data_IF_894327929936
#
_entry.id   IF_894327929936
#
_cell.length_a   1.000
_cell.length_b   1.000
_cell.length_c   1.000
_cell.angle_alpha   90.00
_cell.angle_beta   90.00
_cell.angle_gamma   90.00
#
_symmetry.space_group_name_H-M   'P 1'
#
loop_
_entity.id
_entity.type
_entity.pdbx_description
1 polymer ?
#
# COMPACT_ATOMS: atom_id res chain seq x y z
N UNK A 1 -28.33 15.59 -10.19
CA UNK A 1 -26.80 14.85 -10.39
C UNK A 1 -25.80 16.01 -11.54
N UNK A 2 -26.50 16.92 -12.61
CA UNK A 2 -25.55 17.39 -13.57
C UNK A 2 -25.01 18.55 -12.30
N UNK A 3 -25.83 19.39 -11.93
CA UNK A 3 -25.44 20.63 -10.94
C UNK A 3 -24.55 19.65 -9.52
N UNK A 4 -24.37 18.68 -8.98
CA UNK A 4 -23.35 18.24 -8.36
C UNK A 4 -22.27 18.02 -9.33
N UNK A 5 -22.22 17.14 -9.81
CA UNK A 5 -20.72 16.96 -11.34
C UNK A 5 -19.87 18.21 -11.55
N UNK A 6 -21.05 19.43 -11.32
CA UNK A 6 -20.81 20.72 -12.02
C UNK A 6 -20.08 21.69 -11.01
N UNK A 7 -20.42 21.02 -9.98
CA UNK A 7 -20.08 21.60 -8.13
C UNK A 7 -18.52 21.11 -8.18
N UNK A 8 -18.33 19.63 -8.61
CA UNK A 8 -17.35 18.75 -8.11
C UNK A 8 -16.45 19.21 -9.15
N UNK A 9 -16.17 19.58 -10.30
CA UNK A 9 -15.67 19.66 -11.63
C UNK A 9 -15.35 21.14 -11.27
N UNK A 10 -15.76 22.33 -10.57
CA UNK A 10 -15.71 23.76 -10.13
C UNK A 10 -14.64 23.62 -9.03
N UNK A 11 -15.06 22.69 -7.65
CA UNK A 11 -14.02 22.36 -6.65
C UNK A 11 -12.94 21.81 -7.08
N UNK A 12 -12.32 20.94 -8.21
CA UNK A 12 -11.85 20.35 -8.48
C UNK A 12 -10.47 21.38 -9.51
N UNK A 13 -11.40 22.01 -9.98
CA UNK A 13 -10.53 23.03 -11.25
C UNK A 13 -9.93 24.36 -10.15
N UNK A 14 -10.63 24.75 -8.78
CA UNK A 14 -10.14 25.64 -7.76
C UNK A 14 -9.12 25.30 -6.92
N UNK A 15 -9.17 23.61 -6.48
CA UNK A 15 -7.60 23.48 -5.98
C UNK A 15 -6.57 23.33 -6.76
N UNK A 16 -6.96 23.16 -8.11
CA UNK A 16 -5.66 23.21 -9.07
C UNK A 16 -5.17 24.37 -9.39
N UNK A 17 -5.91 25.66 -9.68
CA UNK A 17 -6.12 27.01 -9.75
C UNK A 17 -4.75 27.72 -8.38
N UNK A 18 -5.57 27.04 -7.01
CA UNK A 18 -5.12 27.29 -5.64
C UNK A 18 -3.39 26.57 -5.60
N UNK A 19 -3.57 25.47 -5.95
CA UNK A 19 -1.87 24.59 -6.08
C UNK A 19 -0.89 25.36 -7.19
N UNK A 20 -1.16 26.13 -8.29
CA UNK A 20 -0.35 26.40 -8.99
C UNK A 20 -0.34 28.14 -8.52
N UNK A 21 -0.77 28.58 -8.29
CA UNK A 21 -1.14 29.92 -7.54
C UNK A 21 0.16 29.66 -6.05
N UNK A 22 -0.32 28.76 -4.96
CA UNK A 22 0.65 28.70 -4.23
C UNK A 22 2.23 28.36 -4.63
N UNK A 23 1.97 26.98 -5.27
CA UNK A 23 3.68 26.66 -5.69
C UNK A 23 4.25 27.25 -6.34
N UNK A 24 3.89 28.47 -7.14
CA UNK A 24 4.45 29.67 -8.33
C UNK A 24 5.94 29.76 -7.62
N UNK A 25 6.09 30.58 -6.53
CA UNK A 25 6.84 30.97 -5.90
C UNK A 25 8.39 29.91 -5.59
N UNK A 26 7.76 29.12 -5.34
CA UNK A 26 8.73 27.99 -4.99
C UNK A 26 9.44 27.36 -6.24
N UNK A 27 8.78 27.40 -7.23
CA UNK A 27 9.22 27.33 -8.57
C UNK A 27 10.01 27.83 -9.39
N UNK A 28 9.74 29.14 -9.21
CA UNK A 28 10.44 30.37 -9.44
C UNK A 28 11.98 30.42 -8.33
N UNK A 29 11.79 29.98 -7.24
CA UNK A 29 13.53 29.97 -6.54
C UNK A 29 13.99 28.77 -6.48
N UNK A 30 13.68 27.52 -6.49
CA UNK A 30 14.42 26.62 -7.02
C UNK A 30 14.29 26.17 -8.21
N UNK A 31 13.63 26.09 -9.58
CA UNK A 31 13.37 25.38 -10.57
C UNK A 31 13.36 23.84 -10.85
N UNK A 32 13.72 23.58 -12.77
CA UNK A 32 13.78 22.14 -12.48
C UNK A 32 14.91 21.76 -11.83
N UNK A 33 16.01 22.26 -11.10
CA UNK A 33 17.35 21.78 -10.43
C UNK A 33 16.73 20.86 -9.00
N UNK A 34 15.58 21.35 -8.38
CA UNK A 34 14.75 21.00 -7.08
C UNK A 34 14.86 19.59 -7.58
N UNK A 35 14.60 19.14 -8.67
CA UNK A 35 13.85 17.31 -8.69
C UNK A 35 15.44 16.38 -8.68
N UNK A 36 16.57 17.32 -8.86
CA UNK A 36 17.84 16.40 -8.73
C UNK A 36 18.49 17.12 -7.64
N UNK A 37 17.99 18.09 -6.62
CA UNK A 37 18.78 18.84 -5.35
C UNK A 37 18.31 17.57 -4.53
N UNK A 38 19.66 17.03 -3.60
CA UNK A 38 19.54 16.49 -2.46
C UNK A 38 20.15 17.13 -1.10
N UNK A 39 20.20 18.58 -1.32
CA UNK A 39 20.16 19.27 -0.09
C UNK A 39 19.38 20.06 0.72
N UNK A 40 19.13 19.81 1.82
CA UNK A 40 17.95 19.94 2.40
C UNK A 40 18.08 20.86 3.70
N UNK A 41 18.50 22.37 3.80
CA UNK A 41 18.54 22.82 4.73
C UNK A 41 17.49 24.10 5.04
N UNK A 42 16.23 23.81 5.96
CA UNK A 42 15.39 24.34 6.18
C UNK A 42 15.66 26.20 6.62
N UNK A 43 16.98 26.04 8.29
CA UNK A 43 17.24 27.28 8.29
C UNK A 43 17.66 28.21 6.99
N UNK A 44 17.98 27.86 6.29
CA UNK A 44 18.73 28.45 4.78
C UNK A 44 17.82 28.31 3.59
N UNK A 45 16.50 28.18 3.58
CA UNK A 45 15.49 28.12 3.09
C UNK A 45 15.92 27.03 1.29
N UNK A 46 16.80 26.15 2.04
CA UNK A 46 17.41 25.55 0.60
C UNK A 46 16.46 24.00 0.54
N UNK A 47 15.65 23.45 -0.64
CA UNK A 47 14.94 22.79 -0.25
C UNK A 47 15.31 22.09 -1.14
N UNK A 48 15.13 20.02 -1.13
CA UNK A 48 15.68 19.49 -2.35
C UNK A 48 14.84 18.61 -2.50
N UNK A 49 14.59 18.19 -3.71
CA UNK A 49 12.89 17.18 -3.58
C UNK A 49 13.43 15.68 -3.95
N UNK A 50 14.88 15.28 -4.36
CA UNK A 50 15.14 14.11 -4.42
C UNK A 50 14.98 13.02 -3.61
N UNK A 51 15.45 13.63 -2.31
CA UNK A 51 15.70 12.76 -0.92
C UNK A 51 14.11 12.14 -1.03
N UNK A 52 13.11 12.93 -0.68
CA UNK A 52 12.12 12.72 -0.37
C UNK A 52 11.05 11.56 -1.28
N UNK A 53 11.45 11.87 -2.14
CA UNK A 53 11.06 11.56 -3.59
C UNK A 53 11.55 9.71 -3.74
N UNK A 54 12.38 9.84 -3.01
CA UNK A 54 13.22 8.76 -3.43
C UNK A 54 13.25 7.67 -2.37
N UNK A 55 12.78 8.21 -1.37
CA UNK A 55 12.40 7.94 0.24
C UNK A 55 11.01 7.15 -0.35
N UNK A 56 10.69 7.88 -0.69
CA UNK A 56 8.90 7.16 -0.99
C UNK A 56 8.61 6.06 -2.09
N UNK A 57 9.19 6.06 -2.81
CA UNK A 57 9.47 5.25 -4.23
C UNK A 57 9.69 4.13 -3.30
N UNK A 58 11.03 4.23 -2.87
CA UNK A 58 11.89 3.20 -2.54
C UNK A 58 11.06 2.46 -0.58
N UNK A 59 10.81 3.39 -0.53
CA UNK A 59 9.55 2.80 0.95
C UNK A 59 8.20 1.75 0.34
N UNK A 60 7.84 2.51 -0.39
CA UNK A 60 6.46 1.73 -0.71
C UNK A 60 7.00 0.86 -1.75
N UNK A 61 7.72 0.48 -2.57
CA UNK A 61 8.80 -0.60 -3.13
C UNK A 61 8.44 -1.62 -2.22
N UNK A 62 9.28 -1.58 -0.77
CA UNK A 62 9.44 -2.24 -0.18
C UNK A 62 8.03 -2.52 0.48
N UNK A 63 7.33 -2.06 0.91
CA UNK A 63 5.99 -2.27 1.67
C UNK A 63 5.15 -2.80 1.11
N UNK A 64 5.28 -2.68 -1.10
CA UNK A 64 4.28 -3.66 -1.44
C UNK A 64 4.66 -5.28 -1.49
N UNK A 65 6.11 -5.19 -1.65
CA UNK A 65 6.73 -6.28 -1.84
C UNK A 65 6.54 -7.06 -0.77
N UNK A 66 6.84 -6.82 0.89
CA UNK A 66 6.47 -7.45 1.62
C UNK A 66 4.39 -7.99 1.86
N UNK A 67 3.54 -6.57 2.01
CA UNK A 67 2.59 -6.67 2.15
C UNK A 67 1.95 -7.74 1.02
N UNK A 68 1.76 -7.62 0.00
CA UNK A 68 1.36 -8.08 -0.86
C UNK A 68 1.23 -10.21 -0.72
N UNK A 69 2.39 -10.52 -0.49
CA UNK A 69 2.28 -11.95 -0.57
C UNK A 69 2.36 -12.53 0.84
N UNK A 70 2.11 -11.56 2.34
CA UNK A 70 1.74 -12.07 3.13
C UNK A 70 0.51 -11.36 3.25
N UNK A 71 -0.45 -10.24 2.78
CA UNK A 71 -1.75 -10.57 2.75
C UNK A 71 -2.38 -11.29 1.88
N UNK A 72 -1.73 -12.01 0.45
CA UNK A 72 -2.80 -12.83 -0.22
C UNK A 72 -2.52 -14.20 0.69
N UNK A 73 -1.39 -14.61 1.51
CA UNK A 73 -1.25 -15.53 2.50
C UNK A 73 -2.51 -16.02 3.94
N UNK A 74 -2.46 -14.79 4.11
CA UNK A 74 -3.85 -14.67 5.48
C UNK A 74 -5.14 -14.74 4.81
N UNK A 75 -5.10 -14.35 3.71
CA UNK A 75 -6.34 -14.46 2.75
C UNK A 75 -7.15 -15.90 2.77
N UNK A 76 -5.51 -15.91 1.82
CA UNK A 76 -6.21 -17.82 1.37
C UNK A 76 -6.27 -18.40 2.96
N UNK A 77 -5.38 -18.36 4.43
CA UNK A 77 -5.47 -18.36 5.12
C UNK A 77 -6.85 -18.98 5.99
N UNK A 78 -7.73 -17.52 5.70
CA UNK A 78 -8.83 -17.61 6.25
C UNK A 78 -9.89 -17.75 5.54
N UNK A 79 -10.17 -17.91 4.28
CA UNK A 79 -11.35 -18.52 3.44
C UNK A 79 -11.01 -20.22 3.30
N UNK A 80 -9.82 -20.81 2.95
CA UNK A 80 -10.01 -21.91 2.61
C UNK A 80 -9.25 -22.70 3.98
N UNK A 81 -8.57 -22.19 4.63
CA UNK A 81 -7.83 -23.67 5.94
C UNK A 81 -8.60 -23.10 6.91
N UNK A 82 -8.81 -21.74 7.04
CA UNK A 82 -9.24 -21.28 8.87
C UNK A 82 -10.45 -22.30 9.19
N UNK A 83 -10.11 -22.91 10.03
CA UNK A 83 -11.38 -23.98 10.77
C UNK A 83 -12.57 -22.80 11.41
N UNK A 84 -13.73 -22.96 11.38
CA UNK A 84 -15.07 -22.49 11.16
C UNK A 84 -15.23 -21.48 12.47
N UNK A 85 -14.24 -21.64 14.38
CA UNK A 85 -14.46 -21.10 15.17
C UNK A 85 -13.44 -20.25 14.95
N UNK A 86 -12.17 -20.11 14.27
CA UNK A 86 -11.08 -19.14 14.11
C UNK A 86 -11.48 -17.89 13.25
N UNK A 87 -12.62 -18.61 12.35
CA UNK A 87 -12.12 -17.17 11.39
C UNK A 87 -12.94 -16.29 11.55
N UNK A 88 -14.29 -16.20 12.70
CA UNK A 88 -14.46 -14.78 13.09
C UNK A 88 -13.85 -14.06 14.02
N UNK A 89 -12.87 -14.48 14.68
CA UNK A 89 -12.13 -13.80 15.93
C UNK A 89 -11.04 -13.11 14.95
N UNK A 90 -10.36 -13.75 13.86
CA UNK A 90 -9.40 -13.52 13.06
C UNK A 90 -9.80 -12.20 12.47
N UNK A 91 -10.80 -12.60 11.70
CA UNK A 91 -12.22 -11.45 10.95
C UNK A 91 -12.08 -9.94 11.36
N UNK A 92 -12.06 -10.36 13.19
CA UNK A 92 -12.73 -9.48 14.16
C UNK A 92 -11.26 -8.54 14.05
N UNK A 93 -10.11 -9.02 14.13
CA UNK A 93 -8.90 -8.40 14.91
C UNK A 93 -8.39 -8.11 13.66
N UNK A 94 -8.26 -8.34 12.29
CA UNK A 94 -7.93 -7.77 11.00
C UNK A 94 -8.65 -6.56 10.90
N UNK A 95 -9.83 -6.48 10.96
CA UNK A 95 -10.76 -5.06 10.90
C UNK A 95 -10.72 -4.46 11.92
N UNK A 96 -10.50 -4.77 13.44
CA UNK A 96 -9.90 -3.93 14.46
C UNK A 96 -8.08 -3.10 14.14
N UNK A 97 -7.89 -4.03 13.16
CA UNK A 97 -5.89 -3.94 13.39
C UNK A 97 -6.11 -2.56 11.88
N UNK A 98 -7.04 -3.01 10.91
CA UNK A 98 -7.25 -1.61 9.83
C UNK A 98 -8.29 -0.09 10.45
N UNK A 99 -8.56 -0.61 11.80
CA UNK A 99 -9.08 0.54 12.01
C UNK A 99 -8.37 1.85 13.25
N UNK A 100 -7.30 0.89 13.46
CA UNK A 100 -5.91 1.83 13.92
C UNK A 100 -5.90 3.00 13.62
N UNK A 101 -5.80 4.61 14.00
CA UNK A 101 -5.41 5.56 13.24
C UNK A 101 -4.16 5.24 12.77
N UNK A 102 -3.74 5.93 11.60
CA UNK A 102 -2.42 6.06 10.76
C UNK A 102 -1.20 6.38 11.95
N UNK A 103 -1.72 7.41 12.19
CA UNK A 103 -0.94 8.33 13.64
C UNK A 103 -0.10 7.32 14.38
N UNK A 104 -1.01 6.47 15.02
CA UNK A 104 -0.33 5.30 16.04
C UNK A 104 0.57 4.97 14.97
N UNK A 105 0.04 4.08 14.67
CA UNK A 105 1.38 3.34 13.75
C UNK A 105 2.48 3.96 13.36
N UNK A 106 2.70 5.82 13.06
CA UNK A 106 3.55 6.13 12.73
C UNK A 106 4.62 6.53 14.00
N UNK A 107 3.68 7.15 15.09
CA UNK A 107 4.15 7.48 16.12
C UNK A 107 4.91 6.21 17.09
N UNK A 108 3.97 4.98 16.93
CA UNK A 108 4.81 3.64 17.55
C UNK A 108 6.40 3.16 16.30
N UNK A 109 6.20 3.28 15.19
CA UNK A 109 6.77 3.29 14.31
C UNK A 109 8.31 3.76 14.58
N UNK A 110 8.23 5.26 14.68
CA UNK A 110 9.29 6.18 14.66
C UNK A 110 10.43 6.20 16.32
N UNK A 111 9.29 6.09 17.38
CA UNK A 111 9.73 5.93 18.76
C UNK A 111 9.75 4.71 19.53
N UNK A 112 9.41 3.66 19.10
CA UNK A 112 9.48 1.91 19.68
C UNK A 112 10.28 1.15 18.82
N UNK A 113 9.63 0.90 17.50
CA UNK A 113 9.55 0.13 16.15
C UNK A 113 11.19 0.39 15.54
N UNK A 114 11.39 1.59 15.42
CA UNK A 114 12.62 1.86 14.78
C UNK A 114 14.22 2.05 15.17
N UNK A 115 14.35 1.91 16.47
CA UNK A 115 15.50 1.83 17.66
C UNK A 115 15.55 0.19 17.66
N UNK A 116 14.82 -0.17 18.33
CA UNK A 116 14.57 -2.16 18.38
C UNK A 116 14.77 -2.05 16.87
N UNK A 117 14.13 -2.07 15.88
CA UNK A 117 14.69 -2.68 14.38
C UNK A 117 16.35 -2.89 14.26
N UNK A 118 16.05 -1.35 14.47
CA UNK A 118 17.73 -0.81 14.18
C UNK A 118 18.89 -1.92 15.03
N UNK A 119 18.71 -1.72 16.32
CA UNK A 119 19.66 -2.73 17.07
C UNK A 119 19.52 -4.43 16.59
N UNK A 120 17.93 -4.85 16.99
CA UNK A 120 18.42 -5.99 16.69
C UNK A 120 18.02 -6.97 15.60
N UNK A 121 17.75 -5.91 14.23
CA UNK A 121 17.92 -6.61 13.00
C UNK A 121 18.51 -5.73 12.06
N UNK A 122 18.75 -4.57 12.70
CA UNK A 122 19.88 -3.96 10.85
C UNK A 122 21.28 -4.22 11.45
N UNK A 123 21.72 -3.61 12.25
CA UNK A 123 23.24 -4.45 13.32
C UNK A 123 23.20 -5.15 12.94
N UNK A 124 22.62 -6.74 13.20
CA UNK A 124 23.29 -7.76 12.58
C UNK A 124 23.04 -8.08 11.27
N UNK A 125 22.18 -8.00 10.52
CA UNK A 125 22.03 -7.82 9.37
C UNK A 125 23.09 -7.76 8.56
N UNK A 126 23.37 -5.95 8.89
CA UNK A 126 24.39 -5.03 8.18
C UNK A 126 25.84 -5.54 8.86
N UNK A 127 26.17 -6.63 9.67
CA UNK A 127 27.50 -6.78 10.15
C UNK A 127 27.52 -7.71 8.77
N UNK A 128 26.32 -9.04 8.54
CA UNK A 128 26.92 -9.79 7.79
C UNK A 128 26.80 -9.08 6.27
N UNK A 129 26.08 -9.08 5.58
CA UNK A 129 25.53 -7.88 4.90
C UNK A 129 27.00 -7.20 4.18
N UNK A 130 27.84 -6.22 5.22
CA UNK A 130 28.59 -5.13 4.91
C UNK A 130 29.66 -6.16 4.00
N UNK A 131 29.83 -7.66 4.53
CA UNK A 131 31.02 -8.64 3.57
C UNK A 131 30.64 -8.66 2.14
N UNK A 132 29.49 -8.05 1.62
CA UNK A 132 29.10 -8.46 0.19
C UNK A 132 29.00 -7.22 -0.35
N UNK A 133 30.08 -6.72 -1.34
CA UNK A 133 30.23 -5.62 -1.92
C UNK A 133 29.30 -4.46 -2.55
N UNK A 134 28.18 -5.35 -3.51
CA UNK A 134 27.19 -4.53 -3.77
C UNK A 134 26.72 -4.02 -2.72
N UNK A 135 25.56 -4.73 -2.06
CA UNK A 135 24.83 -4.81 -0.73
C UNK A 135 25.04 -3.45 0.12
N UNK A 136 26.20 -4.01 0.66
CA UNK A 136 26.90 -2.87 1.92
C UNK A 136 27.07 -1.53 1.41
N UNK A 137 27.02 -1.00 0.39
CA UNK A 137 26.95 -0.07 -0.31
C UNK A 137 25.56 0.65 -0.08
N UNK A 138 24.85 -0.33 -0.04
CA UNK A 138 23.43 0.44 -0.59
C UNK A 138 22.57 0.58 1.18
N UNK A 139 23.18 -0.03 1.63
CA UNK A 139 22.79 -0.15 3.55
C UNK A 139 23.88 0.57 4.13
N UNK A 140 24.97 0.85 3.74
CA UNK A 140 25.93 2.02 4.31
C UNK A 140 25.41 3.49 4.23
N UNK A 141 25.13 4.17 5.16
CA UNK A 141 24.11 6.22 5.22
C UNK A 141 23.72 5.80 6.74
N UNK A 142 24.16 6.72 7.29
CA UNK A 142 22.76 7.32 8.50
C UNK A 142 21.53 7.36 8.06
N UNK A 143 21.48 8.02 6.91
CA UNK A 143 20.10 8.59 6.65
C UNK A 143 19.55 7.52 5.51
N UNK A 144 20.09 6.81 4.75
CA UNK A 144 19.65 5.88 3.69
C UNK A 144 19.19 4.34 4.46
N UNK A 145 19.86 3.76 4.71
CA UNK A 145 20.13 2.65 5.26
C UNK A 145 18.86 2.11 6.37
N UNK A 146 18.59 3.00 7.96
CA UNK A 146 18.07 2.52 9.15
C UNK A 146 17.06 2.94 8.82
N UNK A 147 16.18 4.07 8.31
CA UNK A 147 15.01 4.82 8.42
C UNK A 147 14.50 4.36 7.08
N UNK A 148 14.52 3.78 5.91
CA UNK A 148 13.72 3.82 4.85
C UNK A 148 13.89 1.75 5.05
N UNK A 149 14.78 0.72 5.18
CA UNK A 149 14.07 -0.25 5.62
C UNK A 149 12.95 -0.38 6.99
N UNK A 150 13.36 0.09 7.49
CA UNK A 150 12.32 0.48 9.22
C UNK A 150 10.96 1.19 8.33
N UNK A 151 11.07 1.94 8.02
CA UNK A 151 9.99 2.71 7.61
C UNK A 151 9.03 2.21 6.03
N UNK A 152 9.62 1.55 5.04
CA UNK A 152 9.40 0.18 4.80
C UNK A 152 8.52 -0.89 4.90
N UNK A 153 8.78 -1.38 6.23
CA UNK A 153 8.41 -2.15 7.14
C UNK A 153 7.24 -1.95 7.70
N UNK A 154 7.38 -0.78 8.63
CA UNK A 154 5.93 0.03 9.27
C UNK A 154 4.82 0.37 8.35
N UNK A 155 5.28 0.52 7.12
CA UNK A 155 3.97 0.86 5.66
C UNK A 155 4.01 -0.40 5.12
N UNK A 156 4.29 -1.55 5.57
CA UNK A 156 4.07 -3.10 5.38
C UNK A 156 2.90 -3.35 6.39
N UNK A 157 3.64 -3.00 7.33
CA UNK A 157 2.50 -3.35 8.22
C UNK A 157 1.26 -2.69 8.49
N UNK A 158 0.96 -1.44 8.46
CA UNK A 158 0.03 -0.88 8.48
C UNK A 158 -0.93 -0.90 7.21
N UNK A 159 -0.34 -1.41 5.97
CA UNK A 159 -0.83 -1.78 4.55
C UNK A 159 -1.82 -3.43 4.59
N UNK A 160 -1.17 -4.36 5.37
CA UNK A 160 -1.24 -5.46 5.12
C UNK A 160 -2.53 -6.12 5.93
N UNK A 161 -3.69 -5.40 7.05
CA UNK A 161 -4.83 -5.57 7.29
C UNK A 161 -5.60 -5.16 6.01
N UNK A 162 -5.50 -3.83 5.31
CA UNK A 162 -6.35 -3.47 4.03
C UNK A 162 -6.26 -4.73 3.30
N UNK A 163 -5.19 -5.39 2.93
CA UNK A 163 -5.18 -5.87 1.23
C UNK A 163 -5.88 -6.96 1.91
N UNK A 164 -5.26 -7.72 3.31
CA UNK A 164 -5.82 -9.15 3.83
C UNK A 164 -7.41 -8.88 3.46
N UNK A 165 -7.55 -7.93 4.51
CA UNK A 165 -9.21 -8.02 4.14
C UNK A 165 -10.44 -7.87 2.78
N UNK A 166 -9.45 -7.10 1.91
CA UNK A 166 -9.69 -6.79 0.57
C UNK A 166 -9.98 -8.48 0.31
N UNK A 167 -8.62 -9.25 -0.22
CA UNK A 167 -8.37 -10.23 -0.59
C UNK A 167 -9.29 -11.31 -0.28
N UNK A 168 -9.52 -11.36 1.13
CA UNK A 168 -10.66 -12.37 2.19
C UNK A 168 -11.78 -11.99 1.56
N UNK A 169 -12.29 -10.44 1.21
CA UNK A 169 -13.74 -10.24 0.56
C UNK A 169 -13.98 -10.79 -1.18
N UNK A 170 -12.59 -9.95 -1.94
CA UNK A 170 -12.85 -11.14 -3.24
C UNK A 170 -12.89 -12.55 -3.45
N UNK A 171 -11.85 -13.03 -2.83
CA UNK A 171 -12.13 -14.62 -2.49
C UNK A 171 -13.61 -15.44 -1.86
N UNK A 172 -14.09 -14.59 -1.04
CA UNK A 172 -15.58 -15.07 -0.86
C UNK A 172 -16.48 -14.85 -1.46
N UNK A 173 -16.71 -13.47 -2.19
CA UNK A 173 -17.74 -13.51 -3.60
C UNK A 173 -17.29 -14.29 -4.59
N UNK A 174 -16.02 -14.74 -4.81
CA UNK A 174 -15.94 -15.49 -5.91
C UNK A 174 -16.70 -16.76 -5.49
N UNK A 175 -16.56 -17.77 -4.49
CA UNK A 175 -16.86 -19.22 -4.05
C UNK A 175 -18.39 -18.98 -4.24
N UNK A 176 -18.92 -17.47 -3.70
CA UNK A 176 -20.46 -18.16 -3.69
C UNK A 176 -20.70 -17.88 -4.82
N UNK A 177 -20.51 -16.81 -5.63
CA UNK A 177 -20.99 -16.60 -7.09
C UNK A 177 -20.73 -18.13 -8.03
N UNK A 178 -19.59 -18.87 -8.00
CA UNK A 178 -19.56 -20.63 -8.36
C UNK A 178 -19.97 -21.26 -7.96
N UNK A 179 -20.66 -21.39 -6.83
CA UNK A 179 -22.20 -22.23 -6.02
C UNK A 179 -23.01 -21.90 -6.61
N UNK A 180 -23.46 -20.58 -6.74
CA UNK A 180 -25.00 -20.28 -7.36
C UNK A 180 -24.83 -20.75 -8.81
N UNK A 181 -23.69 -20.40 -9.33
CA UNK A 181 -23.75 -20.72 -10.88
C UNK A 181 -24.38 -22.30 -11.00
N UNK A 182 -23.19 -23.26 -10.17
CA UNK A 182 -23.36 -24.51 -10.37
C UNK A 182 -25.15 -25.25 -9.99
N UNK A 183 -25.34 -24.32 -9.00
CA UNK A 183 -26.91 -25.03 -9.19
C UNK A 183 -27.80 -24.22 -9.70
N UNK A 184 -27.36 -23.17 -10.49
CA UNK A 184 -28.69 -22.67 -11.46
C UNK A 184 -28.44 -23.61 -12.83
N UNK A 185 -26.99 -24.13 -13.05
CA UNK A 185 -26.77 -25.17 -14.39
C UNK A 185 -27.69 -26.85 -13.49
N UNK A 186 -27.45 -26.93 -12.44
CA UNK A 186 -28.33 -28.25 -12.08
C UNK A 186 -30.19 -28.23 -11.93
N UNK A 187 -30.25 -27.02 -11.87
CA UNK A 187 -32.03 -26.43 -11.69
C UNK A 187 -32.27 -26.18 -13.29
N UNK A 188 -31.62 -26.09 -13.69
CA UNK A 188 -31.77 -25.94 -15.89
C UNK A 188 -32.62 -27.02 -16.35
N UNK A 189 -33.77 -26.81 -16.65
CA UNK A 189 -34.39 -28.44 -17.76
C UNK A 189 -33.46 -28.64 -18.84
N UNK A 190 -33.49 -30.09 -19.29
CA UNK A 190 -32.28 -30.72 -20.26
C UNK A 190 -33.27 -29.54 -21.58
N UNK A 191 -32.28 -28.91 -22.17
CA UNK A 191 -33.12 -28.01 -23.16
C UNK A 191 -32.88 -26.69 -23.69
N UNK A 192 -32.45 -25.76 -21.93
CA UNK A 192 -32.29 -24.87 -22.18
C UNK A 192 -30.80 -23.75 -22.09
N UNK A 193 -29.56 -24.77 -21.61
CA UNK A 193 -28.29 -24.41 -21.50
C UNK A 193 -27.36 -23.29 -22.71
N UNK A 194 -28.03 -23.29 -23.93
CA UNK A 194 -27.71 -23.02 -25.22
C UNK A 194 -27.68 -21.63 -25.47
N UNK A 195 -28.51 -20.52 -24.15
CA UNK A 195 -28.86 -19.36 -24.74
C UNK A 195 -28.08 -18.58 -23.68
N UNK A 196 -27.87 -18.89 -22.57
CA UNK A 196 -27.05 -18.09 -21.39
C UNK A 196 -25.71 -17.89 -21.43
N UNK A 197 -25.11 -18.78 -22.76
CA UNK A 197 -23.41 -18.64 -23.26
C UNK A 197 -22.99 -17.46 -23.78
N UNK A 198 -24.26 -16.49 -24.51
CA UNK A 198 -24.32 -15.45 -24.98
C UNK A 198 -23.67 -14.32 -24.36
N UNK A 199 -23.43 -13.91 -23.26
CA UNK A 199 -23.20 -12.71 -22.49
C UNK A 199 -22.25 -12.45 -21.45
N UNK A 200 -21.55 -13.96 -22.01
CA UNK A 200 -19.97 -13.31 -20.86
C UNK A 200 -18.93 -13.00 -22.16
N UNK A 201 -18.88 -12.10 -22.53
CA UNK A 201 -17.72 -11.18 -23.52
C UNK A 201 -17.32 -10.78 -22.60
N UNK A 202 -16.40 -10.10 -21.77
CA UNK A 202 -16.29 -8.99 -21.35
C UNK A 202 -15.53 -7.86 -22.62
N UNK A 203 -16.03 -6.88 -22.51
CA UNK A 203 -15.29 -5.71 -23.29
C UNK A 203 -14.28 -5.09 -22.68
N UNK A 204 -13.50 -5.77 -22.79
CA UNK A 204 -12.41 -5.11 -23.15
C UNK A 204 -12.50 -3.90 -24.17
N UNK A 205 -12.23 -2.62 -24.15
CA UNK A 205 -12.37 -1.40 -24.51
C UNK A 205 -11.98 0.06 -23.44
#
# INVERSE_FOLDING_TARGET
MKLAALIVLLLLGGIIVSLIFSSWPSIQKFGFSFLWTKEWDAPNDIYGALVPIYGTLVTSFIALLIAVPVSFGIALFLTELAPGWLRRPLGIAIELLAAIPSIVYGMWGLFIFAPLFATYFQEPVGNVLSAIPFVGALFSGPAFGIGILAAGVILAIMIIPYIAGGYARCLRTNAGDDERVGLRHRAAPPGKLSGALSFRSPKMG
#
